data_IF_605379218342
#
_entry.id   IF_605379218342
#
_cell.length_a   1.000
_cell.length_b   1.000
_cell.length_c   1.000
_cell.angle_alpha   90.00
_cell.angle_beta   90.00
_cell.angle_gamma   90.00
#
_symmetry.space_group_name_H-M   'P 1'
#
loop_
_entity.id
_entity.type
_entity.pdbx_description
1 polymer ?
#
# COMPACT_ATOMS: atom_id res chain seq x y z
N UNK A 1 4.39 7.50 5.74
CA UNK A 1 4.24 8.58 5.06
C UNK A 1 6.06 9.04 5.00
N UNK A 2 6.68 9.42 3.35
CA UNK A 2 7.68 10.52 3.05
C UNK A 2 7.76 11.12 4.02
N UNK A 3 9.29 11.32 4.85
CA UNK A 3 9.69 12.54 6.13
C UNK A 3 9.82 13.67 4.92
N UNK A 4 9.80 14.06 3.70
CA UNK A 4 9.03 15.35 2.59
C UNK A 4 8.39 15.83 2.99
N UNK A 5 7.01 14.76 3.09
CA UNK A 5 5.85 15.52 2.98
C UNK A 5 5.62 16.18 4.04
N UNK A 6 6.47 16.38 5.57
CA UNK A 6 6.18 17.02 6.77
C UNK A 6 7.03 18.19 6.53
N UNK A 7 7.95 18.58 5.50
CA UNK A 7 8.65 19.55 5.72
C UNK A 7 7.81 20.96 5.62
N UNK A 8 6.84 20.73 4.89
CA UNK A 8 4.93 21.66 4.97
C UNK A 8 4.93 22.49 6.17
N UNK A 9 5.27 23.42 7.07
CA UNK A 9 4.48 23.49 8.23
C UNK A 9 3.11 23.18 8.81
N UNK A 10 1.94 23.64 7.58
CA UNK A 10 0.64 23.19 7.32
C UNK A 10 0.89 21.38 7.29
N UNK A 11 1.32 20.80 6.28
CA UNK A 11 0.96 19.65 5.81
C UNK A 11 1.74 18.76 6.74
N UNK A 12 2.67 19.17 7.42
CA UNK A 12 3.18 18.31 8.46
C UNK A 12 2.37 18.95 9.93
N UNK A 13 1.42 19.23 10.59
CA UNK A 13 0.77 19.35 11.16
C UNK A 13 -0.15 18.69 11.24
N UNK A 14 -1.09 18.41 9.94
CA UNK A 14 -2.50 17.96 9.29
C UNK A 14 -2.19 16.26 9.26
N UNK A 15 -0.79 15.72 8.81
CA UNK A 15 -0.13 14.40 8.72
C UNK A 15 0.07 13.61 10.55
N UNK A 16 0.87 15.28 11.35
CA UNK A 16 0.53 14.34 12.30
C UNK A 16 -0.40 14.25 13.18
N UNK A 17 -1.48 15.29 12.84
CA UNK A 17 -2.85 15.30 13.65
C UNK A 17 -3.63 13.71 12.92
N UNK A 18 -3.36 13.04 11.77
CA UNK A 18 -4.08 11.95 11.11
C UNK A 18 -2.97 10.90 11.45
N UNK A 19 -1.99 10.98 12.60
CA UNK A 19 -1.16 9.84 13.03
C UNK A 19 -0.31 9.00 11.93
N UNK A 20 0.00 9.92 11.00
CA UNK A 20 0.82 9.59 9.79
C UNK A 20 2.30 9.09 10.56
N UNK A 21 2.75 8.23 10.15
CA UNK A 21 3.87 7.48 10.87
C UNK A 21 5.34 7.95 9.77
N UNK A 22 6.11 8.94 10.15
CA UNK A 22 6.90 9.00 9.24
C UNK A 22 8.26 8.24 8.82
N UNK A 23 8.30 8.11 7.57
CA UNK A 23 9.33 6.56 6.83
C UNK A 23 10.16 7.46 6.39
N UNK A 24 11.78 7.12 6.76
CA UNK A 24 12.75 7.41 5.86
C UNK A 24 12.48 6.15 4.58
N UNK A 25 12.51 6.92 3.46
CA UNK A 25 12.68 6.47 1.82
C UNK A 25 13.97 5.41 1.95
N UNK A 26 14.66 4.33 1.71
CA UNK A 26 15.78 3.64 1.67
C UNK A 26 16.09 2.66 2.69
N UNK A 27 15.34 2.16 3.17
CA UNK A 27 15.57 1.07 4.28
C UNK A 27 14.72 0.96 5.35
N UNK A 28 14.66 -0.25 6.48
CA UNK A 28 13.32 -0.38 7.15
C UNK A 28 13.89 0.61 8.15
N UNK A 29 12.73 1.22 8.44
CA UNK A 29 13.33 2.34 9.52
C UNK A 29 13.18 2.05 10.80
N UNK A 30 13.65 1.43 11.41
CA UNK A 30 13.67 1.06 12.71
C UNK A 30 12.97 1.86 13.83
N UNK A 31 12.91 3.03 13.81
CA UNK A 31 11.62 3.79 14.58
C UNK A 31 10.90 3.88 14.26
N UNK A 32 10.29 4.21 12.72
CA UNK A 32 8.87 3.65 12.19
C UNK A 32 8.65 2.51 12.85
N UNK A 33 9.15 1.59 12.39
CA UNK A 33 8.68 -0.07 12.82
C UNK A 33 8.04 -0.06 14.24
N UNK A 34 8.96 0.50 15.23
CA UNK A 34 8.66 0.42 16.73
C UNK A 34 7.64 1.45 16.92
N UNK A 35 7.65 2.43 16.34
CA UNK A 35 6.21 3.65 16.48
C UNK A 35 4.69 2.77 15.95
N UNK A 36 4.76 2.07 14.96
CA UNK A 36 3.90 1.16 14.60
C UNK A 36 3.82 0.49 15.02
N UNK A 37 4.38 -0.39 15.91
CA UNK A 37 4.08 -1.68 16.49
C UNK A 37 3.84 -1.04 18.08
N UNK A 38 4.03 -0.55 18.70
CA UNK A 38 3.53 0.68 19.69
C UNK A 38 2.52 1.03 19.66
N UNK A 39 1.58 1.46 18.78
CA UNK A 39 0.46 2.05 17.75
C UNK A 39 -0.49 0.89 17.72
N UNK A 40 -0.46 -0.49 17.46
CA UNK A 40 -1.03 -1.22 17.03
C UNK A 40 -0.68 -2.27 18.77
N UNK A 41 -0.21 -2.23 19.66
CA UNK A 41 -0.06 -2.65 21.09
C UNK A 41 -1.16 -2.08 21.89
N UNK A 42 -1.93 -0.89 21.44
CA UNK A 42 -2.33 0.36 22.06
C UNK A 42 -3.42 -0.03 21.18
N UNK A 43 -4.11 -0.63 20.95
CA UNK A 43 -5.34 -1.26 20.10
C UNK A 43 -5.80 -0.50 18.59
N UNK A 44 -4.67 1.06 18.68
CA UNK A 44 -4.81 1.70 17.43
C UNK A 44 -4.76 0.99 15.43
N UNK A 45 -5.51 1.56 15.00
CA UNK A 45 -5.36 0.88 13.75
C UNK A 45 -3.64 1.65 12.54
N UNK A 46 -3.10 1.24 12.02
CA UNK A 46 -2.15 1.12 11.27
C UNK A 46 -2.35 1.07 10.06
N UNK A 47 -2.65 2.03 8.97
CA UNK A 47 -2.50 1.56 7.14
C UNK A 47 -1.19 1.44 6.41
N UNK A 48 -1.21 0.83 6.22
CA UNK A 48 0.11 0.22 5.41
C UNK A 48 -0.53 -0.13 3.58
N UNK A 49 0.17 0.60 2.54
CA UNK A 49 0.14 -0.03 1.53
C UNK A 49 1.46 -0.66 1.18
N UNK A 50 0.73 -1.92 0.88
CA UNK A 50 1.69 -2.75 0.24
C UNK A 50 3.02 -2.90 -0.21
N UNK A 51 2.72 -1.44 -1.20
CA UNK A 51 3.49 -0.86 -2.43
C UNK A 51 4.82 -0.23 -1.56
N UNK A 52 4.06 0.04 -0.31
CA UNK A 52 4.94 1.57 0.04
C UNK A 52 5.09 2.52 -0.58
N UNK A 53 4.86 2.73 -1.82
CA UNK A 53 4.06 3.87 -2.71
C UNK A 53 3.06 3.63 -3.08
N UNK A 54 2.54 5.22 -3.73
CA UNK A 54 1.46 5.27 -4.65
C UNK A 54 1.67 5.19 -6.04
N UNK A 55 1.01 4.17 -6.59
CA UNK A 55 1.20 3.37 -7.83
C UNK A 55 0.63 4.36 -8.94
N UNK A 56 1.41 5.31 -9.96
CA UNK A 56 1.33 5.97 -10.87
C UNK A 56 1.93 5.23 -11.89
N UNK A 57 1.16 4.47 -12.26
CA UNK A 57 1.55 3.07 -13.46
C UNK A 57 0.01 2.49 -13.95
N UNK A 58 -0.42 2.13 -14.51
CA UNK A 58 -1.57 1.35 -15.01
C UNK A 58 -1.71 -0.18 -14.65
N UNK A 59 -0.32 -0.22 -13.76
CA UNK A 59 -0.29 -1.69 -13.38
C UNK A 59 -1.50 -1.48 -12.20
N UNK A 60 -1.84 -2.84 -12.29
CA UNK A 60 -2.93 -3.34 -10.74
C UNK A 60 -2.66 -2.95 -9.69
N UNK A 61 -1.44 -3.70 -9.18
CA UNK A 61 -0.88 -3.52 -8.48
C UNK A 61 1.10 -3.43 -8.33
N UNK A 62 1.63 -2.87 -7.93
CA UNK A 62 3.44 -2.89 -7.89
C UNK A 62 3.92 -3.70 -6.92
N UNK A 63 5.07 -3.90 -7.22
CA UNK A 63 5.90 -5.35 -6.15
C UNK A 63 5.69 -4.95 -5.12
N UNK A 64 5.44 -5.78 -4.14
CA UNK A 64 4.73 -5.82 -2.36
C UNK A 64 5.79 -5.85 -1.56
N UNK A 65 6.00 -5.21 -0.45
CA UNK A 65 6.93 -5.35 0.79
C UNK A 65 6.05 -6.48 1.91
N UNK A 66 7.17 -7.04 2.33
CA UNK A 66 6.71 -7.67 3.99
C UNK A 66 6.33 -6.64 5.05
N UNK A 67 6.50 -5.06 4.94
CA UNK A 67 6.74 -4.41 6.22
C UNK A 67 5.33 -4.55 6.55
N UNK A 68 4.01 -4.45 5.79
CA UNK A 68 2.57 -4.86 6.74
C UNK A 68 2.36 -6.05 7.84
N UNK A 69 3.31 -7.27 6.83
CA UNK A 69 3.10 -8.84 7.66
C UNK A 69 4.29 -8.69 8.70
N UNK A 70 5.17 -8.09 8.74
CA UNK A 70 6.35 -8.06 9.79
C UNK A 70 5.76 -6.79 11.28
N UNK A 71 5.02 -5.93 10.79
CA UNK A 71 4.21 -5.29 12.11
C UNK A 71 3.60 -6.22 12.12
N UNK A 72 2.19 -6.86 11.82
CA UNK A 72 1.12 -7.66 12.13
C UNK A 72 1.88 -8.91 13.33
N UNK A 73 3.03 -9.65 12.55
CA UNK A 73 3.02 -10.77 13.44
C UNK A 73 4.47 -9.75 15.15
N UNK A 74 5.34 -8.62 14.66
CA UNK A 74 5.33 -7.89 15.88
C UNK A 74 4.71 -7.46 17.12
N UNK A 75 3.26 -6.94 16.36
CA UNK A 75 2.44 -6.30 17.34
C UNK A 75 1.42 -7.80 17.75
N UNK A 76 1.25 -9.02 17.27
CA UNK A 76 0.77 -10.31 17.04
C UNK A 76 -1.06 -9.78 17.14
N UNK A 77 -1.09 -9.07 15.92
CA UNK A 77 -2.42 -8.37 15.75
C UNK A 77 -2.78 -8.73 13.91
N UNK A 78 -4.00 -9.04 13.67
CA UNK A 78 -4.08 -9.27 12.23
C UNK A 78 -3.90 -8.46 11.33
N UNK A 79 -3.98 -8.82 9.76
CA UNK A 79 -4.14 -7.70 8.62
C UNK A 79 -5.62 -7.78 8.20
N UNK A 80 -6.22 -6.75 7.92
CA UNK A 80 -7.71 -6.33 7.56
C UNK A 80 -6.99 -6.04 6.02
N UNK A 81 -7.35 -6.92 4.85
CA UNK A 81 -7.33 -6.57 3.11
C UNK A 81 -8.64 -5.44 2.87
N UNK A 82 -8.23 -4.42 2.35
CA UNK A 82 -8.88 -3.20 2.10
C UNK A 82 -8.49 -3.27 0.62
N UNK A 83 -9.50 -2.88 -0.41
CA UNK A 83 -9.18 -2.36 -1.49
C UNK A 83 -10.26 -0.82 -1.94
N UNK A 84 -9.84 0.30 -2.08
CA UNK A 84 -10.16 0.95 -2.57
C UNK A 84 -10.22 1.55 -4.34
N UNK A 85 -11.76 1.99 -4.50
CA UNK A 85 -11.69 2.22 -6.07
C UNK A 85 -12.76 3.59 -6.22
N UNK A 86 -12.31 4.01 -7.12
CA UNK A 86 -12.97 5.39 -7.59
C UNK A 86 -11.92 6.84 -7.12
N UNK A 87 -10.83 6.21 -6.30
CA UNK A 87 -10.21 7.54 -5.50
C UNK A 87 -9.51 8.30 -6.82
N UNK A 88 -10.24 9.92 -7.09
CA UNK A 88 -9.83 10.62 -7.82
C UNK A 88 -8.01 10.98 -7.74
N UNK A 89 -7.31 11.05 -8.63
CA UNK A 89 -5.35 11.31 -8.40
C UNK A 89 -5.39 12.37 -9.63
N UNK A 90 -5.08 13.60 -9.46
CA UNK A 90 -4.96 14.06 -11.32
C UNK A 90 -3.53 14.75 -10.55
N UNK A 91 -2.12 13.45 -10.65
CA UNK A 91 -1.20 14.07 -10.23
C UNK A 91 -0.51 15.12 -9.18
N UNK A 92 -1.05 15.43 -8.53
CA UNK A 92 -0.71 16.27 -7.22
C UNK A 92 -1.77 15.95 -6.28
N UNK A 93 -1.40 16.00 -4.63
CA UNK A 93 -1.48 15.53 -4.04
C UNK A 93 -3.06 16.13 -3.34
N UNK A 94 -3.41 17.25 -3.74
CA UNK A 94 -3.93 18.06 -3.72
C UNK A 94 -5.45 18.07 -4.24
N UNK A 95 -5.07 17.29 -5.55
CA UNK A 95 -6.37 17.18 -6.15
C UNK A 95 -7.28 16.43 -6.28
N UNK A 96 -6.98 15.63 -4.93
CA UNK A 96 -8.30 14.73 -4.31
C UNK A 96 -9.19 15.92 -3.54
N UNK A 97 -9.01 16.93 -3.00
CA UNK A 97 -9.37 17.72 -2.09
C UNK A 97 -10.91 18.74 -3.32
N UNK A 98 -10.32 19.10 -4.35
CA UNK A 98 -11.07 19.60 -5.32
C UNK A 98 -11.92 18.50 -6.21
N UNK A 99 -11.76 17.46 -6.37
CA UNK A 99 -12.57 16.94 -7.19
C UNK A 99 -13.78 15.58 -7.05
N UNK A 100 -14.55 15.50 -7.36
CA UNK A 100 -16.26 15.14 -7.30
C UNK A 100 -15.41 13.36 -7.98
N UNK A 101 -16.14 12.82 -6.97
CA UNK A 101 -15.36 11.13 -7.02
C UNK A 101 -16.53 10.07 -6.35
N UNK A 102 -16.75 9.29 -6.72
CA UNK A 102 -17.43 8.17 -6.25
C UNK A 102 -16.58 7.13 -5.95
N UNK A 103 -16.43 7.03 -4.32
CA UNK A 103 -15.28 6.40 -4.40
C UNK A 103 -15.58 4.73 -3.59
N UNK A 104 -15.66 3.88 -3.55
CA UNK A 104 -16.38 2.65 -3.17
C UNK A 104 -14.70 1.91 -2.12
N UNK A 105 -15.42 1.49 -0.84
CA UNK A 105 -14.38 0.38 -0.19
C UNK A 105 -15.50 -0.39 0.15
N UNK A 106 -13.90 -1.98 -0.50
CA UNK A 106 -14.27 -2.75 0.01
C UNK A 106 -13.15 -3.43 0.83
N UNK A 107 -13.74 -4.60 1.96
CA UNK A 107 -12.99 -4.96 3.23
C UNK A 107 -13.25 -6.36 3.46
N UNK A 108 -11.82 -6.98 3.38
CA UNK A 108 -11.85 -8.04 3.41
C UNK A 108 -12.05 -9.16 4.90
N UNK A 109 -11.68 -10.18 4.80
CA UNK A 109 -11.36 -10.85 6.11
C UNK A 109 -9.97 -10.72 6.97
N UNK A 110 -10.32 -11.09 8.09
CA UNK A 110 -8.79 -11.24 8.88
C UNK A 110 -7.99 -11.75 8.51
N UNK A 111 -6.46 -11.81 8.55
CA UNK A 111 -5.74 -12.64 8.38
C UNK A 111 -4.53 -12.71 9.55
N UNK A 112 -4.72 -13.67 10.42
CA UNK A 112 -4.32 -13.78 11.59
C UNK A 112 -2.56 -13.93 11.38
N UNK A 113 -1.42 -13.53 12.05
CA UNK A 113 -0.09 -13.77 12.04
C UNK A 113 0.36 -15.41 12.13
N UNK A 114 -0.96 -16.05 13.23
CA UNK A 114 -0.25 -17.26 13.64
C UNK A 114 -0.67 -18.41 12.41
N UNK A 115 -1.58 -18.21 11.23
CA UNK A 115 -1.56 -19.00 10.29
C UNK A 115 -0.85 -19.10 9.27
N UNK A 116 0.45 -18.32 9.63
CA UNK A 116 1.65 -17.99 8.38
C UNK A 116 2.95 -18.49 8.98
N UNK A 117 3.72 -19.50 8.53
CA UNK A 117 4.78 -19.53 9.03
C UNK A 117 5.93 -18.41 8.62
N UNK A 118 5.74 -17.66 7.73
CA UNK A 118 6.53 -16.46 7.08
C UNK A 118 5.50 -15.08 6.90
N UNK A 119 6.59 -14.07 6.61
CA UNK A 119 5.72 -13.11 6.55
C UNK A 119 5.74 -12.87 4.97
N UNK A 120 6.45 -13.41 4.41
CA UNK A 120 5.78 -13.61 2.97
C UNK A 120 5.06 -14.34 2.62
N UNK A 121 4.48 -15.44 3.04
CA UNK A 121 3.05 -16.02 2.68
C UNK A 121 2.25 -15.26 3.28
N UNK A 122 2.44 -14.84 4.21
CA UNK A 122 0.81 -13.74 4.93
C UNK A 122 0.92 -12.25 3.42
N UNK A 123 1.58 -11.56 3.30
CA UNK A 123 1.69 -10.47 2.36
C UNK A 123 0.99 -10.97 1.14
N UNK A 124 1.56 -12.35 0.69
CA UNK A 124 0.86 -12.64 -0.37
C UNK A 124 -0.38 -12.87 -0.16
N UNK A 125 -1.01 -13.59 1.00
CA UNK A 125 -2.20 -14.15 1.14
C UNK A 125 -3.23 -12.61 1.43
N UNK A 126 -2.29 -11.70 1.53
CA UNK A 126 -3.16 -10.30 1.98
C UNK A 126 -3.35 -9.41 0.98
N UNK A 127 -2.38 -9.82 0.05
CA UNK A 127 -2.77 -9.03 -1.26
C UNK A 127 -3.40 -9.97 -2.32
N UNK A 128 -3.07 -11.21 -2.06
CA UNK A 128 -4.42 -12.05 -3.04
C UNK A 128 -5.76 -11.76 -2.69
N UNK A 129 -5.95 -11.44 -1.12
CA UNK A 129 -7.27 -10.75 -0.80
C UNK A 129 -7.83 -9.64 -1.25
N UNK A 130 -6.94 -8.81 -1.21
CA UNK A 130 -6.85 -7.55 -1.63
C UNK A 130 -7.57 -7.67 -3.26
N UNK A 131 -6.97 -8.07 -4.02
CA UNK A 131 -7.04 -8.93 -5.68
C UNK A 131 -8.19 -9.47 -5.43
N UNK A 132 -9.16 -10.31 -4.95
CA UNK A 132 -10.05 -10.77 -4.99
C UNK A 132 -11.18 -9.78 -4.61
N UNK A 133 -11.55 -8.91 -3.63
CA UNK A 133 -11.72 -7.39 -3.40
C UNK A 133 -11.59 -6.70 -4.52
N UNK A 134 -11.29 -6.78 -5.48
CA UNK A 134 -11.34 -6.22 -6.48
C UNK A 134 -11.76 -6.86 -8.08
N UNK A 135 -12.35 -8.20 -7.68
CA UNK A 135 -12.37 -8.90 -9.25
C UNK A 135 -11.46 -9.48 -9.78
N UNK A 136 -10.31 -9.65 -9.38
CA UNK A 136 -8.72 -9.72 -10.00
C UNK A 136 -8.00 -11.21 -9.37
N UNK A 137 -8.93 -12.37 -9.47
CA UNK A 137 -9.01 -13.54 -9.00
C UNK A 137 -7.05 -13.88 -9.35
N UNK A 138 -6.76 -13.88 -11.13
CA UNK A 138 -5.86 -14.37 -11.44
C UNK A 138 -4.53 -13.44 -11.34
N UNK A 139 -4.66 -12.62 -10.50
CA UNK A 139 -3.51 -11.71 -10.19
C UNK A 139 -2.54 -12.74 -9.18
N UNK A 140 -0.91 -12.51 -9.50
CA UNK A 140 -0.01 -13.31 -9.06
C UNK A 140 1.01 -12.20 -8.17
N UNK A 141 0.84 -11.98 -7.08
CA UNK A 141 1.70 -10.94 -6.57
C UNK A 141 3.03 -11.15 -6.54
N UNK A 142 3.74 -10.26 -6.69
CA UNK A 142 5.14 -10.02 -6.91
C UNK A 142 5.72 -9.55 -5.77
N UNK A 143 7.00 -10.02 -4.99
CA UNK A 143 7.54 -9.36 -4.28
C UNK A 143 8.99 -8.57 -4.22
N UNK A 144 8.83 -7.20 -3.63
CA UNK A 144 9.82 -6.62 -4.12
C UNK A 144 10.93 -6.91 -3.16
N UNK A 145 12.27 -6.93 -3.99
CA UNK A 145 13.63 -6.93 -3.28
C UNK A 145 14.05 -5.85 -2.13
N UNK A 146 15.04 -6.53 -1.41
CA UNK A 146 15.75 -5.62 -0.28
C UNK A 146 15.90 -4.05 -1.03
N UNK A 147 15.81 -3.98 -2.23
CA UNK A 147 16.94 -2.75 -2.97
C UNK A 147 16.67 -2.40 -4.48
N UNK A 148 14.58 -3.12 -4.06
CA UNK A 148 14.00 -2.85 -5.34
C UNK A 148 13.77 -1.19 -5.44
N UNK A 149 14.05 -0.48 -6.62
CA UNK A 149 13.50 1.17 -6.98
C UNK A 149 13.14 0.71 -7.84
N UNK A 150 11.47 1.19 -8.36
CA UNK A 150 11.43 1.25 -9.91
C UNK A 150 12.23 2.51 -10.55
N UNK A 151 12.32 1.84 -11.78
CA UNK A 151 13.09 3.10 -12.70
C UNK A 151 12.04 3.25 -13.39
N UNK A 152 12.36 4.69 -13.80
CA UNK A 152 11.79 5.64 -14.50
C UNK A 152 10.67 5.03 -15.85
N UNK A 153 11.69 4.06 -16.40
CA UNK A 153 11.72 3.52 -17.57
C UNK A 153 10.65 2.31 -17.05
N UNK A 154 10.88 1.47 -16.28
CA UNK A 154 9.55 0.32 -15.79
C UNK A 154 8.43 1.18 -15.35
N UNK A 155 8.21 2.24 -15.15
CA UNK A 155 6.77 2.86 -15.19
C UNK A 155 6.27 3.96 -16.12
N UNK A 156 6.63 3.73 -17.25
CA UNK A 156 6.75 3.97 -18.86
C UNK A 156 6.55 2.87 -19.93
N UNK A 157 7.40 1.80 -19.42
CA UNK A 157 7.47 0.91 -21.01
C UNK A 157 6.49 0.06 -21.01
N UNK A 158 5.03 -0.10 -20.44
CA UNK A 158 3.92 -0.79 -20.78
C UNK A 158 3.12 0.44 -20.49
N UNK A 159 2.84 1.34 -21.21
CA UNK A 159 2.34 2.33 -21.47
C UNK A 159 1.54 1.91 -23.39
N UNK A 160 2.36 0.80 -23.94
CA UNK A 160 2.01 -0.15 -25.14
C UNK A 160 1.72 -1.33 -24.87
N UNK A 161 0.39 -2.00 -24.54
CA UNK A 161 -0.34 -3.46 -24.85
C UNK A 161 -1.44 -2.95 -25.54
N UNK A 162 -2.25 -3.49 -26.98
CA UNK A 162 -2.96 -2.83 -27.69
C UNK A 162 -4.78 -2.86 -26.87
N UNK A 163 -4.77 -1.76 -27.16
CA UNK A 163 -6.55 -1.68 -27.10
C UNK A 163 -6.58 -1.91 -28.96
N UNK A 164 -6.79 -3.08 -29.52
CA UNK A 164 -8.02 -3.34 -30.65
C UNK A 164 -7.98 -4.56 -31.25
N UNK A 165 -9.25 -5.58 -30.82
CA UNK A 165 -9.47 -6.78 -31.28
C UNK A 165 -11.14 -5.87 -32.22
N UNK A 166 -10.65 -5.65 -33.57
CA UNK A 166 -11.45 -5.73 -34.39
C UNK A 166 -12.12 -6.66 -34.79
N UNK A 167 -13.09 -7.47 -34.32
CA UNK A 167 -13.92 -8.37 -35.52
C UNK A 167 -14.54 -7.76 -36.07
N UNK A 168 -14.05 -8.35 -37.14
CA UNK A 168 -14.92 -8.49 -38.54
C UNK A 168 -14.21 -8.71 -39.75
#
# INVERSE_FOLDING_TARGET
MAREFFANWFFGWFLNETGAIPTRRGGIDNASVREAVKLLQEGKWVGVLPEGRINTSDQFMMPVRPGAALLARRANVPILPVYIEGAPYNKTVTSPFFMPAQVTITVGELIYPNDFESDQAMIVAAVKAIAQLADQTDYEPTLAGKNWKPTPEELAQNQQSPEDDPSE
#
